data_IF_933006849842
#
_entry.id   IF_933006849842
#
_cell.length_a   1.000
_cell.length_b   1.000
_cell.length_c   1.000
_cell.angle_alpha   90.00
_cell.angle_beta   90.00
_cell.angle_gamma   90.00
#
_symmetry.space_group_name_H-M   'P 1'
#
loop_
_entity.id
_entity.type
_entity.pdbx_description
1 polymer ?
#
# COMPACT_ATOMS: atom_id res chain seq x y z
N UNK A 1 -26.06 8.18 -10.41
CA UNK A 1 -25.06 8.79 -10.02
C UNK A 1 -23.61 8.51 -9.55
N UNK A 2 -23.87 7.66 -8.30
CA UNK A 2 -22.84 6.65 -7.80
C UNK A 2 -21.95 5.63 -8.61
N UNK A 3 -22.26 5.33 -9.34
CA UNK A 3 -21.93 4.64 -10.57
C UNK A 3 -20.53 5.31 -11.58
N UNK A 4 -20.66 6.88 -11.61
CA UNK A 4 -19.87 7.92 -12.09
C UNK A 4 -19.11 8.28 -11.27
N UNK A 5 -19.27 8.46 -10.06
CA UNK A 5 -18.46 9.11 -9.18
C UNK A 5 -17.32 8.31 -8.60
N UNK A 6 -17.55 6.55 -8.69
CA UNK A 6 -16.42 5.55 -8.85
C UNK A 6 -15.64 5.50 -10.33
N UNK A 7 -15.89 5.51 -11.07
CA UNK A 7 -15.05 5.52 -12.26
C UNK A 7 -14.06 7.11 -12.28
N UNK A 8 -14.21 7.88 -11.88
CA UNK A 8 -13.39 9.32 -11.54
C UNK A 8 -12.49 9.29 -10.47
N UNK A 9 -12.40 8.32 -9.42
CA UNK A 9 -11.62 7.80 -8.51
C UNK A 9 -10.62 7.12 -8.82
N UNK A 10 -9.39 7.84 -8.22
CA UNK A 10 -8.16 6.84 -8.24
C UNK A 10 -7.96 6.46 -6.94
N UNK A 11 -8.02 5.26 -6.66
CA UNK A 11 -7.73 4.51 -5.16
C UNK A 11 -6.62 4.14 -4.94
N UNK A 12 -5.67 4.57 -4.15
CA UNK A 12 -4.25 4.42 -3.64
C UNK A 12 -4.10 3.18 -2.74
N UNK A 13 -2.80 2.76 -2.19
CA UNK A 13 -2.46 2.11 -1.64
C UNK A 13 -1.37 2.96 -0.98
N UNK A 14 -1.06 3.12 0.30
CA UNK A 14 0.03 4.08 0.42
C UNK A 14 0.58 3.11 1.83
N UNK A 15 1.55 4.07 2.62
CA UNK A 15 1.80 3.36 3.55
C UNK A 15 3.84 3.63 3.34
N UNK A 16 4.38 3.51 4.55
CA UNK A 16 5.78 3.16 4.36
C UNK A 16 6.17 2.05 4.20
N UNK A 17 7.48 1.94 3.49
CA UNK A 17 8.38 0.59 3.40
C UNK A 17 7.53 -0.18 4.34
N UNK A 18 7.52 -1.80 4.02
CA UNK A 18 6.91 -2.72 5.02
C UNK A 18 6.25 -2.34 5.80
N UNK A 19 5.19 -1.20 5.40
CA UNK A 19 3.91 -1.70 6.12
C UNK A 19 2.85 -2.30 5.73
N UNK A 20 3.05 -3.26 4.80
CA UNK A 20 1.75 -4.43 4.34
C UNK A 20 1.07 -3.89 3.19
N UNK A 21 1.44 -2.65 2.34
CA UNK A 21 1.35 -2.20 1.12
C UNK A 21 0.60 -3.30 0.04
N UNK A 22 1.85 -4.18 -0.02
CA UNK A 22 1.63 -5.38 -0.82
C UNK A 22 0.37 -6.50 -0.95
N UNK A 23 0.00 -6.30 0.51
CA UNK A 23 -0.76 -7.59 1.19
C UNK A 23 -1.92 -6.94 0.75
N UNK A 24 -2.37 -5.45 0.74
CA UNK A 24 -3.39 -4.87 0.65
C UNK A 24 -3.68 -4.74 -1.07
N UNK A 25 -2.65 -4.60 -1.63
CA UNK A 25 -2.84 -4.77 -3.35
C UNK A 25 -3.17 -6.40 -3.48
N UNK A 26 -2.56 -6.76 -3.03
CA UNK A 26 -3.38 -8.70 -3.53
C UNK A 26 -4.85 -9.15 -3.23
N UNK A 27 -5.41 -8.24 -1.68
CA UNK A 27 -6.79 -8.34 -1.39
C UNK A 27 -7.28 -7.58 -2.76
N UNK A 28 -7.18 -6.43 -3.31
CA UNK A 28 -8.07 -5.86 -3.78
C UNK A 28 -7.62 -5.76 -5.46
N UNK A 29 -6.85 -6.64 -5.91
CA UNK A 29 -6.69 -7.76 -6.88
C UNK A 29 -7.63 -8.83 -6.65
N UNK A 30 -7.46 -9.90 -5.68
CA UNK A 30 -8.75 -10.61 -5.48
C UNK A 30 -10.02 -10.18 -5.57
N UNK A 31 -10.16 -9.25 -4.63
CA UNK A 31 -11.59 -8.40 -4.85
C UNK A 31 -12.10 -8.35 -6.35
N UNK A 32 -10.74 -8.09 -7.12
CA UNK A 32 -11.65 -7.95 -8.23
C UNK A 32 -11.13 -6.35 -9.00
N UNK A 33 -10.65 -5.97 -8.27
CA UNK A 33 -9.76 -4.14 -9.02
C UNK A 33 -8.56 -4.53 -10.15
N UNK A 34 -8.83 -3.19 -11.00
CA UNK A 34 -7.73 -3.37 -12.16
C UNK A 34 -6.20 -3.38 -11.47
N UNK A 35 -5.35 -3.66 -11.77
CA UNK A 35 -4.08 -3.08 -10.51
C UNK A 35 -3.61 -2.23 -11.88
N UNK A 36 -2.90 -1.00 -11.90
CA UNK A 36 -1.66 -1.00 -12.49
C UNK A 36 -0.19 -0.32 -11.78
N UNK A 37 -0.05 -1.39 -12.69
CA UNK A 37 1.60 -1.73 -12.44
C UNK A 37 2.59 -2.19 -13.72
N UNK A 38 3.82 -2.25 -13.89
CA UNK A 38 4.75 -2.24 -14.86
C UNK A 38 5.21 -3.86 -15.11
N UNK A 39 4.47 -4.27 -13.84
CA UNK A 39 5.31 -5.27 -13.99
C UNK A 39 6.61 -6.06 -14.38
N UNK A 40 7.69 -5.38 -14.45
CA UNK A 40 8.86 -5.11 -14.43
C UNK A 40 9.49 -5.95 -13.18
N UNK A 41 9.19 -6.10 -12.06
CA UNK A 41 9.49 -6.81 -10.61
C UNK A 41 9.16 -7.81 -10.89
N UNK A 42 10.17 -9.05 -11.29
CA UNK A 42 9.31 -10.64 -11.04
C UNK A 42 8.80 -10.78 -9.60
N UNK A 43 8.39 -11.77 -9.31
CA UNK A 43 8.30 -12.70 -8.43
C UNK A 43 9.52 -12.84 -7.64
N UNK A 44 9.87 -12.77 -6.28
CA UNK A 44 11.12 -13.45 -5.30
C UNK A 44 10.56 -14.25 -4.14
N UNK A 45 11.89 -14.13 -3.15
CA UNK A 45 12.13 -14.63 -2.61
C UNK A 45 11.41 -13.72 -1.21
N UNK A 46 11.47 -12.75 -1.54
CA UNK A 46 10.43 -11.51 -0.69
C UNK A 46 8.94 -11.30 -0.80
N UNK A 47 8.69 -11.35 -2.24
CA UNK A 47 7.58 -11.10 -2.75
C UNK A 47 7.52 -12.50 -3.69
N UNK A 48 6.71 -13.58 -3.50
CA UNK A 48 6.83 -14.57 -4.84
C UNK A 48 5.36 -14.59 -5.22
N UNK A 49 4.48 -13.21 -5.29
CA UNK A 49 3.55 -13.17 -6.19
C UNK A 49 3.40 -11.47 -7.02
N UNK A 50 5.19 -11.83 -6.93
CA UNK A 50 5.44 -10.15 -7.82
C UNK A 50 4.62 -9.01 -7.44
N UNK A 51 5.56 -7.94 -7.64
CA UNK A 51 5.43 -6.39 -7.11
C UNK A 51 4.26 -6.07 -7.71
N UNK A 52 3.38 -5.17 -6.74
CA UNK A 52 2.60 -4.16 -7.82
C UNK A 52 3.21 -2.49 -8.26
N UNK A 53 4.83 -2.59 -7.84
CA UNK A 53 5.42 -1.28 -8.30
C UNK A 53 4.87 -1.17 -10.02
N UNK A 54 4.95 0.10 -10.02
CA UNK A 54 5.26 1.10 -10.88
C UNK A 54 6.59 1.73 -11.13
N UNK A 55 7.77 1.64 -11.42
CA UNK A 55 8.96 2.68 -11.67
C UNK A 55 8.26 4.02 -11.48
N UNK A 56 7.45 4.66 -12.75
CA UNK A 56 7.24 6.06 -13.42
C UNK A 56 6.58 6.39 -11.76
N UNK A 57 6.25 5.63 -10.33
CA UNK A 57 5.57 6.25 -9.07
C UNK A 57 6.94 7.02 -8.62
N UNK A 58 8.17 6.70 -8.86
CA UNK A 58 9.26 7.32 -8.12
C UNK A 58 9.57 8.32 -8.60
N UNK A 59 9.03 8.69 -9.73
CA UNK A 59 9.44 9.87 -10.59
C UNK A 59 8.00 11.06 -10.51
N UNK A 60 6.91 10.95 -9.40
CA UNK A 60 6.12 11.99 -9.83
C UNK A 60 6.68 13.31 -9.64
N UNK A 61 6.90 13.46 -8.65
CA UNK A 61 7.86 14.77 -8.64
C UNK A 61 8.65 15.47 -9.79
N UNK A 62 8.88 14.72 -10.80
CA UNK A 62 9.35 15.21 -12.24
C UNK A 62 8.24 14.75 -13.29
N UNK A 63 7.11 14.20 -13.33
CA UNK A 63 6.13 13.89 -14.01
C UNK A 63 5.10 13.02 -13.39
N UNK A 64 3.81 13.75 -13.46
CA UNK A 64 2.34 13.40 -12.95
C UNK A 64 1.63 13.25 -13.83
N UNK A 65 1.40 13.70 -15.09
CA UNK A 65 0.52 13.77 -16.12
C UNK A 65 -0.27 12.72 -16.32
N UNK A 66 0.76 11.22 -16.15
CA UNK A 66 -0.51 9.69 -16.30
C UNK A 66 -1.25 9.24 -15.45
N UNK A 67 -1.27 10.53 -14.20
CA UNK A 67 -2.54 9.45 -13.20
C UNK A 67 -3.47 9.63 -12.68
N UNK A 68 -4.14 10.60 -14.59
CA UNK A 68 -5.58 10.16 -15.30
C UNK A 68 -5.74 8.77 -15.50
N UNK A 69 -4.64 8.47 -16.13
CA UNK A 69 -5.01 6.86 -16.22
C UNK A 69 -5.15 6.09 -16.02
N UNK A 70 -5.18 6.25 -14.37
CA UNK A 70 -5.34 5.42 -13.29
C UNK A 70 -6.83 5.56 -12.71
N UNK A 71 -7.68 6.38 -13.00
CA UNK A 71 -9.54 6.58 -12.69
C UNK A 71 -10.04 5.43 -12.87
N UNK A 72 -10.71 4.83 -11.55
CA UNK A 72 -11.14 3.50 -11.57
C UNK A 72 -10.23 2.55 -11.40
N UNK A 73 -9.25 2.52 -11.29
CA UNK A 73 -7.95 1.86 -11.10
C UNK A 73 -7.30 1.71 -9.58
N UNK A 74 -6.45 1.11 -8.91
CA UNK A 74 -5.76 0.98 -7.83
C UNK A 74 -4.33 1.23 -8.21
N UNK A 75 -3.37 2.12 -7.91
CA UNK A 75 -2.16 2.19 -7.46
C UNK A 75 -1.38 2.18 -6.53
N UNK A 76 0.13 1.36 -6.28
CA UNK A 76 0.72 1.52 -4.89
C UNK A 76 1.81 3.16 -5.13
N UNK A 77 1.13 3.49 -4.60
CA UNK A 77 2.52 4.96 -4.03
C UNK A 77 2.84 4.73 -2.36
N UNK A 78 4.28 4.29 -2.49
CA UNK A 78 4.93 4.52 -0.81
C UNK A 78 4.15 6.11 -0.46
N UNK A 79 4.22 6.32 1.20
CA UNK A 79 3.87 7.83 1.50
C UNK A 79 4.71 8.74 1.15
N UNK A 80 5.99 8.91 0.68
CA UNK A 80 7.02 9.79 0.53
C UNK A 80 6.59 10.25 -0.78
N UNK A 81 5.38 9.66 -1.91
CA UNK A 81 5.52 10.32 -3.06
C UNK A 81 3.91 10.87 -3.29
N UNK A 82 3.32 10.85 -1.94
CA UNK A 82 2.11 11.11 -1.89
C UNK A 82 1.44 12.63 -1.95
N UNK A 83 2.77 13.46 -1.42
CA UNK A 83 2.85 15.05 -1.95
C UNK A 83 2.68 15.80 -3.50
N UNK A 84 3.23 14.34 -4.31
CA UNK A 84 3.91 14.64 -5.68
C UNK A 84 2.15 14.40 -6.71
N UNK A 85 1.28 13.85 -5.52
CA UNK A 85 -0.08 13.30 -6.70
C UNK A 85 -0.86 14.84 -6.74
N UNK A 86 -1.37 14.92 -7.94
CA UNK A 86 -1.97 16.11 -8.59
C UNK A 86 -3.31 16.34 -8.19
N UNK A 87 -4.05 18.12 -7.84
CA UNK A 87 -4.94 17.99 -6.85
C UNK A 87 -6.20 17.40 -8.03
N UNK A 88 -6.08 18.12 -9.01
CA UNK A 88 -7.53 17.80 -9.78
C UNK A 88 -8.02 16.16 -9.86
N UNK A 89 -7.77 15.62 -9.08
CA UNK A 89 -8.44 14.21 -8.85
C UNK A 89 -8.65 13.77 -7.90
N UNK A 90 -9.89 12.97 -7.50
CA UNK A 90 -10.71 12.67 -5.87
C UNK A 90 -9.75 11.29 -6.23
N UNK A 91 -9.37 11.13 -4.74
CA UNK A 91 -8.56 9.67 -4.28
C UNK A 91 -9.23 9.54 -3.00
N UNK A 92 -9.07 7.96 -3.09
CA UNK A 92 -9.31 7.06 -2.15
C UNK A 92 -8.07 6.31 -1.55
N UNK A 93 -7.97 6.80 -0.61
CA UNK A 93 -5.82 6.13 -0.18
C UNK A 93 -6.86 5.39 1.59
N UNK A 94 -6.42 4.02 0.91
CA UNK A 94 -5.98 2.81 1.56
C UNK A 94 -4.62 2.53 2.58
N UNK A 95 -4.22 3.49 3.62
CA UNK A 95 -3.10 3.92 4.16
C UNK A 95 -3.04 2.78 5.36
N UNK A 96 -1.74 2.08 4.66
CA UNK A 96 -1.61 0.81 5.68
C UNK A 96 -0.15 1.28 6.92
N UNK A 97 -0.41 1.23 8.56
CA UNK A 97 0.36 1.26 9.73
C UNK A 97 0.80 -0.02 9.42
N UNK A 98 1.93 -0.06 10.79
CA UNK A 98 2.60 -1.76 10.95
C UNK A 98 3.04 -0.91 12.36
N UNK A 99 3.38 -1.86 13.19
CA UNK A 99 4.38 -1.66 13.82
C UNK A 99 5.64 -1.23 14.09
N UNK A 100 6.20 -0.44 14.43
CA UNK A 100 7.81 0.24 14.10
C UNK A 100 8.95 -1.40 14.03
N UNK A 101 8.78 -1.43 15.14
CA UNK A 101 9.57 -2.72 15.41
C UNK A 101 9.74 -3.77 14.32
N UNK A 102 8.63 -3.55 13.81
CA UNK A 102 8.26 -5.29 12.96
C UNK A 102 8.37 -4.80 11.43
N UNK A 103 8.02 -3.43 11.23
CA UNK A 103 9.03 -2.73 10.06
C UNK A 103 10.31 -2.63 9.65
N UNK A 104 11.32 -2.60 11.12
CA UNK A 104 12.68 -2.54 11.21
C UNK A 104 13.21 -3.96 10.89
N UNK A 105 12.49 -4.60 11.37
CA UNK A 105 12.56 -5.98 11.46
C UNK A 105 12.49 -6.88 10.03
N UNK A 106 11.65 -6.56 9.36
CA UNK A 106 11.42 -6.87 8.21
C UNK A 106 12.51 -6.09 7.14
N UNK A 107 12.68 -5.07 7.34
CA UNK A 107 13.11 -4.05 6.48
C UNK A 107 15.20 -4.58 6.74
N UNK A 108 15.65 -4.86 7.47
CA UNK A 108 17.06 -5.78 8.28
C UNK A 108 16.90 -7.14 7.18
N UNK A 109 15.82 -8.04 7.17
CA UNK A 109 15.74 -9.26 6.41
C UNK A 109 15.84 -9.20 4.79
N UNK A 110 15.23 -7.98 4.20
CA UNK A 110 15.20 -7.97 3.01
C UNK A 110 16.72 -6.64 2.22
N UNK A 111 16.94 -6.11 2.99
CA UNK A 111 18.52 -5.57 3.38
C UNK A 111 19.71 -6.67 3.46
N UNK A 112 19.60 -7.42 4.27
CA UNK A 112 20.65 -8.80 4.03
C UNK A 112 20.26 -9.88 2.74
N UNK A 113 18.96 -9.97 2.62
CA UNK A 113 18.66 -10.97 1.47
C UNK A 113 19.39 -10.27 0.30
N UNK A 114 19.63 -8.56 -0.15
CA UNK A 114 20.06 -8.03 -1.04
C UNK A 114 21.12 -7.57 -1.02
N UNK A 115 22.13 -8.13 -0.35
CA UNK A 115 23.78 -7.74 0.15
C UNK A 115 23.70 -6.63 0.17
N UNK A 116 23.13 -5.57 0.59
CA UNK A 116 22.57 -4.37 0.84
C UNK A 116 22.50 -3.58 1.94
N UNK A 117 22.94 -4.81 3.25
CA UNK A 117 22.92 -4.02 4.70
C UNK A 117 24.15 -3.94 5.31
N UNK A 118 24.03 -2.16 5.10
CA UNK A 118 25.49 -1.77 5.61
C UNK A 118 24.99 -1.17 7.15
N UNK A 119 26.15 -1.05 7.91
CA UNK A 119 25.71 -0.61 9.26
C UNK A 119 26.00 0.12 9.72
N UNK A 120 25.52 1.05 8.59
CA UNK A 120 25.66 2.90 8.64
C UNK A 120 24.24 3.64 9.34
N UNK A 121 23.34 2.86 9.30
CA UNK A 121 21.96 3.53 10.25
C UNK A 121 21.44 2.25 11.12
N UNK A 122 21.66 3.05 12.51
CA UNK A 122 20.73 2.62 13.52
C UNK A 122 19.35 2.33 13.40
N UNK A 123 18.85 1.22 14.07
CA UNK A 123 17.28 0.98 14.44
C UNK A 123 16.84 2.35 15.04
N UNK A 124 16.99 2.63 15.82
CA UNK A 124 16.86 4.00 16.59
C UNK A 124 16.98 5.20 15.51
N UNK A 125 17.89 5.26 15.04
CA UNK A 125 18.09 6.26 14.04
C UNK A 125 16.74 6.48 12.49
N UNK A 126 16.18 4.84 12.01
CA UNK A 126 15.71 4.20 11.33
C UNK A 126 13.91 4.77 11.56
N UNK A 127 13.88 4.33 13.08
CA UNK A 127 12.54 4.36 13.85
C UNK A 127 12.51 5.91 13.70
N UNK A 128 12.77 6.68 14.00
CA UNK A 128 12.62 8.19 14.49
C UNK A 128 12.58 8.91 12.96
N UNK A 129 13.34 8.54 12.02
CA UNK A 129 13.07 9.32 10.51
C UNK A 129 11.62 8.48 10.18
N UNK A 130 11.13 7.15 10.02
CA UNK A 130 10.01 7.00 10.00
C UNK A 130 9.22 7.43 10.65
N UNK A 131 8.86 7.74 12.04
CA UNK A 131 8.33 8.57 12.86
C UNK A 131 7.76 9.77 12.75
N UNK A 132 8.82 10.50 12.17
CA UNK A 132 8.85 11.86 11.69
C UNK A 132 8.38 12.12 10.33
N UNK A 133 8.81 11.13 9.25
CA UNK A 133 8.21 11.01 7.96
C UNK A 133 6.83 10.89 8.35
N UNK A 134 6.27 9.72 9.26
CA UNK A 134 4.66 9.31 9.32
C UNK A 134 3.97 10.22 9.85
N UNK A 135 4.59 10.90 11.06
CA UNK A 135 3.47 12.39 10.90
C UNK A 135 3.55 13.25 10.09
N UNK A 136 4.42 13.51 9.25
CA UNK A 136 4.43 14.87 8.71
C UNK A 136 3.45 14.49 7.06
N UNK A 137 3.35 13.21 7.04
CA UNK A 137 2.17 12.66 6.01
C UNK A 137 0.96 12.76 6.57
N UNK A 138 0.70 12.39 7.51
CA UNK A 138 -0.71 12.38 8.26
C UNK A 138 -0.80 14.03 8.45
N UNK A 139 0.04 14.99 8.48
CA UNK A 139 -0.89 16.24 8.52
C UNK A 139 -0.78 16.59 7.38
N UNK A 140 0.11 16.53 6.45
CA UNK A 140 -0.51 16.70 5.11
C UNK A 140 -1.43 16.14 4.67
N UNK A 141 -1.64 14.97 5.13
CA UNK A 141 -3.45 14.85 4.40
C UNK A 141 -4.43 15.11 5.03
N UNK A 142 -4.31 15.65 6.04
CA UNK A 142 -5.54 16.01 7.24
C UNK A 142 -5.88 17.34 6.34
N UNK A 143 -4.71 18.30 5.24
CA UNK A 143 -5.10 19.52 4.90
C UNK A 143 -6.03 18.93 3.00
N UNK A 144 -5.87 17.64 2.70
CA UNK A 144 -6.24 17.84 1.73
C UNK A 144 -7.67 17.28 1.47
N UNK A 145 -8.60 18.23 0.59
CA UNK A 145 -10.05 17.93 0.26
C UNK A 145 -10.38 17.35 -0.68
N UNK A 146 -9.70 16.83 -1.89
CA UNK A 146 -9.73 15.57 -2.84
C UNK A 146 -9.28 14.63 -2.24
N UNK A 147 -8.84 14.58 -1.13
CA UNK A 147 -8.47 12.87 -0.56
C UNK A 147 -9.40 12.23 0.54
N UNK A 148 -9.80 11.30 0.65
CA UNK A 148 -10.55 10.05 1.99
C UNK A 148 -9.58 9.25 1.87
N UNK A 149 -9.06 8.80 3.08
CA UNK A 149 -8.46 8.00 3.75
C UNK A 149 -9.00 7.17 4.67
N UNK A 150 -8.91 5.75 4.47
CA UNK A 150 -8.65 4.81 5.39
C UNK A 150 -7.61 4.39 5.79
N UNK A 151 -6.90 4.55 7.22
CA UNK A 151 -6.06 4.01 7.96
C UNK A 151 -6.50 2.31 8.54
N UNK A 152 -5.45 1.24 8.19
CA UNK A 152 -6.06 0.39 8.45
C UNK A 152 -4.00 -0.25 9.22
N UNK A 153 -4.37 -0.85 10.20
CA UNK A 153 -3.09 -1.65 10.93
C UNK A 153 -2.99 -3.10 10.29
N UNK A 154 -2.00 -3.25 9.94
CA UNK A 154 -1.20 -4.71 8.64
C UNK A 154 -1.67 -6.11 9.75
N UNK A 155 -1.62 -5.81 11.35
CA UNK A 155 -1.72 -6.92 12.08
C UNK A 155 -3.11 -6.93 12.14
N UNK A 156 -4.25 -6.21 12.34
CA UNK A 156 -5.81 -6.13 12.56
C UNK A 156 -6.31 -6.88 11.10
N UNK A 157 -5.48 -6.90 10.22
CA UNK A 157 -6.28 -7.15 9.08
C UNK A 157 -5.77 -8.23 8.77
N UNK A 158 -4.45 -8.78 9.25
CA UNK A 158 -4.00 -10.28 9.60
C UNK A 158 -5.15 -11.37 10.39
N UNK A 159 -5.48 -10.41 11.75
CA UNK A 159 -6.61 -11.47 12.28
C UNK A 159 -7.67 -11.27 12.11
N UNK A 160 -7.94 -10.32 11.40
CA UNK A 160 -9.80 -10.18 10.82
C UNK A 160 -9.89 -9.96 9.53
N UNK A 161 -9.23 -11.15 8.15
CA UNK A 161 -9.06 -10.35 6.80
C UNK A 161 -10.98 -10.13 6.31
N UNK A 162 -11.65 -11.23 7.01
CA UNK A 162 -12.99 -11.07 6.18
C UNK A 162 -13.75 -9.87 6.46
N UNK A 163 -13.60 -9.10 8.20
CA UNK A 163 -14.05 -8.19 8.85
C UNK A 163 -13.61 -6.81 7.64
N UNK A 164 -12.14 -6.74 7.82
CA UNK A 164 -11.86 -5.55 7.34
C UNK A 164 -11.55 -5.78 5.43
N UNK A 165 -11.66 -6.61 5.01
CA UNK A 165 -12.79 -6.43 3.71
C UNK A 165 -13.63 -6.35 3.21
N UNK A 166 -14.59 -6.26 4.32
CA UNK A 166 -15.87 -5.47 4.78
C UNK A 166 -15.42 -4.04 4.82
N UNK A 167 -14.62 -3.57 5.65
CA UNK A 167 -14.62 -1.68 5.37
C UNK A 167 -13.97 -1.92 4.39
N UNK A 168 -13.00 -2.26 3.69
CA UNK A 168 -12.27 -1.84 2.50
C UNK A 168 -13.37 -1.60 1.44
N UNK A 169 -14.23 -2.69 1.31
CA UNK A 169 -15.31 -2.97 0.55
C UNK A 169 -16.16 -1.44 0.42
N UNK A 170 -17.11 -1.24 1.62
CA UNK A 170 -17.40 -0.53 2.11
C UNK A 170 -17.11 1.24 1.82
N UNK A 171 -15.82 1.42 2.14
CA UNK A 171 -14.77 2.45 1.55
C UNK A 171 -14.88 2.89 0.28
N UNK A 172 -14.81 1.69 -0.67
CA UNK A 172 -14.45 1.59 -2.00
C UNK A 172 -15.88 1.79 -2.78
N UNK A 173 -16.98 1.88 -1.89
CA UNK A 173 -18.58 1.67 -2.99
C UNK A 173 -19.32 0.67 -2.89
N UNK A 174 -18.69 -0.67 -2.18
CA UNK A 174 -19.34 -2.10 -2.28
C UNK A 174 -19.76 -2.93 -3.17
N UNK A 175 -18.27 -2.77 -3.59
CA UNK A 175 -18.53 -3.55 -5.01
C UNK A 175 -17.46 -4.69 -5.21
N UNK A 176 -16.68 -5.22 -4.36
CA UNK A 176 -15.28 -5.81 -4.18
C UNK A 176 -16.04 -7.22 -3.41
N UNK A 177 -15.33 -8.04 -4.13
CA UNK A 177 -15.71 -9.51 -3.20
C UNK A 177 -14.80 -10.42 -2.32
N UNK A 178 -15.60 -9.88 -1.12
CA UNK A 178 -15.16 -9.59 0.34
C UNK A 178 -14.18 -11.02 0.47
N UNK A 179 -14.99 -11.60 0.38
CA UNK A 179 -14.59 -13.34 0.49
C UNK A 179 -13.29 -13.40 -0.16
N UNK A 180 -13.26 -13.36 -1.53
CA UNK A 180 -12.18 -13.74 -1.98
C UNK A 180 -10.77 -12.53 -2.02
N UNK A 181 -10.89 -11.12 -1.44
CA UNK A 181 -10.12 -10.43 -0.39
C UNK A 181 -9.51 -11.20 0.66
N UNK A 182 -10.36 -11.23 1.27
CA UNK A 182 -10.41 -12.29 2.62
C UNK A 182 -9.31 -13.54 2.62
N UNK A 183 -9.47 -14.37 1.68
CA UNK A 183 -8.72 -15.31 1.02
C UNK A 183 -7.13 -15.16 0.71
N UNK A 184 -6.69 -14.15 -0.11
CA UNK A 184 -5.87 -13.48 -0.39
C UNK A 184 -4.25 -13.09 0.89
N UNK A 185 -5.40 -12.75 2.16
CA UNK A 185 -4.54 -12.63 2.97
C UNK A 185 -4.09 -13.88 3.96
N UNK A 186 -4.83 -15.06 4.27
CA UNK A 186 -4.43 -16.65 4.18
C UNK A 186 -3.33 -17.29 3.67
N UNK A 187 -3.34 -17.21 2.31
CA UNK A 187 -2.35 -17.28 1.64
C UNK A 187 -0.72 -16.52 1.87
N UNK A 188 -0.95 -14.97 2.02
CA UNK A 188 0.43 -14.28 2.38
C UNK A 188 0.79 -14.69 3.90
N UNK A 189 0.13 -15.36 4.80
CA UNK A 189 0.26 -16.02 6.11
C UNK A 189 0.80 -17.62 5.93
N UNK A 190 0.47 -18.27 4.94
CA UNK A 190 0.70 -19.41 4.77
C UNK A 190 2.41 -19.51 4.21
N UNK A 191 3.23 -18.21 3.38
CA UNK A 191 4.34 -18.00 3.27
C UNK A 191 5.04 -17.41 4.19
N UNK A 192 4.35 -16.78 5.06
CA UNK A 192 5.41 -16.25 6.29
C UNK A 192 5.30 -17.02 7.29
N UNK A 193 5.12 -18.04 7.66
CA UNK A 193 5.02 -19.25 8.69
C UNK A 193 6.34 -19.97 7.92
N UNK A 194 7.81 -20.46 8.84
CA UNK A 194 8.31 -20.73 8.49
C UNK A 194 7.96 -22.48 8.75
N UNK A 195 8.11 -22.94 8.37
CA UNK A 195 8.16 -24.23 7.71
C UNK A 195 8.86 -24.52 9.32
N UNK A 196 8.33 -25.38 10.49
CA UNK A 196 8.89 -26.17 11.29
C UNK A 196 9.82 -27.28 11.12
#
# INVERSE_FOLDING_TARGET
>A
MENKILKDVITIVSGVPRSGTSMMMQMLKAGGMEIVTDGIRKPDEDNPRGYFELERVKKLNEDNSWIGECQGKVIKVISAFLFYLPENYHYKIIFMQREMEEILASQKVMLKRRGELSESISDEEMARKFSEHLKQVEEWLRKQKNMEILYLKYNEVIENPLYFSKIVNEFLGGKLKEKNMAEAVADSLYRQRKKL
#
